data_IF_252165344227
#
_entry.id   IF_252165344227
#
_cell.length_a   1.000
_cell.length_b   1.000
_cell.length_c   1.000
_cell.angle_alpha   90.00
_cell.angle_beta   90.00
_cell.angle_gamma   90.00
#
_symmetry.space_group_name_H-M   'P 1'
#
loop_
_entity.id
_entity.type
_entity.pdbx_description
1 polymer ?
#
# COMPACT_ATOMS: atom_id res chain seq x y z
N UNK A 1 -31.64 9.94 -21.18
CA UNK A 1 -30.34 8.75 -21.62
C UNK A 1 -29.11 9.50 -21.49
N UNK A 2 -28.69 9.60 -20.64
CA UNK A 2 -27.84 10.35 -20.28
C UNK A 2 -26.00 9.97 -21.17
N UNK A 3 -25.71 10.22 -22.20
CA UNK A 3 -24.41 9.86 -22.60
C UNK A 3 -23.14 10.53 -22.40
N UNK A 4 -22.76 10.68 -21.39
CA UNK A 4 -21.94 10.96 -20.84
C UNK A 4 -20.43 10.67 -21.61
N UNK A 5 -19.94 11.57 -22.83
CA UNK A 5 -19.05 11.51 -23.58
C UNK A 5 -18.22 12.33 -22.68
N UNK A 6 -17.52 11.54 -21.96
CA UNK A 6 -16.09 12.49 -21.39
C UNK A 6 -14.79 12.77 -22.73
N UNK A 7 -14.78 14.34 -22.32
CA UNK A 7 -14.11 14.81 -23.47
C UNK A 7 -13.00 14.29 -22.80
N UNK A 8 -11.54 14.10 -23.78
CA UNK A 8 -10.60 14.39 -23.90
C UNK A 8 -9.85 13.73 -25.15
N UNK A 9 -9.70 13.90 -26.07
CA UNK A 9 -9.27 12.93 -27.28
C UNK A 9 -7.52 13.13 -27.94
N UNK A 10 -6.60 13.62 -27.01
CA UNK A 10 -5.68 13.51 -27.35
C UNK A 10 -4.28 12.74 -26.83
N UNK A 11 -4.58 11.85 -26.05
CA UNK A 11 -3.90 10.47 -25.99
C UNK A 11 -4.28 9.08 -25.98
N UNK A 12 -4.97 8.87 -27.32
CA UNK A 12 -5.40 7.50 -27.73
C UNK A 12 -4.24 6.23 -28.23
N UNK A 13 -3.57 6.47 -26.58
CA UNK A 13 -2.66 5.22 -26.13
C UNK A 13 -3.42 3.70 -25.95
N UNK A 14 -3.67 2.53 -26.31
CA UNK A 14 -4.16 1.79 -26.01
C UNK A 14 -4.11 1.09 -24.44
N UNK A 15 -5.01 0.43 -24.11
CA UNK A 15 -5.22 0.81 -22.44
C UNK A 15 -4.27 -0.53 -22.31
N UNK A 16 -3.55 -0.64 -21.27
CA UNK A 16 -2.39 -1.89 -21.09
C UNK A 16 -3.82 -3.03 -20.08
N UNK A 17 -3.65 -3.63 -20.31
CA UNK A 17 -4.69 -4.72 -20.29
C UNK A 17 -4.44 -4.92 -18.78
N UNK A 18 -5.37 -5.26 -17.69
CA UNK A 18 -5.27 -5.41 -16.65
C UNK A 18 -4.43 -6.86 -15.99
N UNK A 19 -4.43 -7.88 -17.11
CA UNK A 19 -3.48 -9.10 -17.41
C UNK A 19 -2.32 -8.29 -17.32
N UNK A 20 -1.45 -7.99 -18.21
CA UNK A 20 -0.43 -7.33 -18.41
C UNK A 20 0.07 -6.47 -17.24
N UNK A 21 -0.69 -5.81 -16.92
CA UNK A 21 -0.15 -4.49 -15.63
C UNK A 21 0.17 -5.69 -14.49
N UNK A 22 -0.62 -6.48 -14.35
CA UNK A 22 -0.15 -7.22 -13.08
C UNK A 22 1.02 -8.35 -13.77
N UNK A 23 1.08 -8.52 -14.71
CA UNK A 23 2.47 -8.98 -14.62
C UNK A 23 3.54 -8.24 -14.80
N UNK A 24 3.85 -6.78 -15.25
CA UNK A 24 4.79 -5.54 -14.99
C UNK A 24 5.36 -5.74 -13.87
N UNK A 25 3.59 -5.15 -13.22
CA UNK A 25 3.80 -4.81 -11.44
C UNK A 25 4.77 -6.50 -10.74
N UNK A 26 4.28 -7.48 -11.03
CA UNK A 26 4.51 -8.12 -10.28
C UNK A 26 6.54 -8.41 -10.15
N UNK A 27 6.90 -8.50 -11.54
CA UNK A 27 8.04 -8.21 -11.96
C UNK A 27 9.20 -6.99 -11.54
N UNK A 28 8.64 -6.24 -11.60
CA UNK A 28 9.34 -4.92 -11.17
C UNK A 28 8.98 -4.91 -9.25
N UNK A 29 8.03 -5.62 -8.46
CA UNK A 29 8.32 -5.62 -7.26
C UNK A 29 9.02 -6.62 -7.12
N UNK A 30 9.13 -7.87 -7.74
CA UNK A 30 10.20 -8.64 -7.68
C UNK A 30 11.84 -8.81 -7.33
N UNK A 31 11.86 -7.67 -8.51
CA UNK A 31 13.14 -7.29 -9.22
C UNK A 31 13.52 -6.26 -7.76
N UNK A 32 12.66 -5.58 -7.44
CA UNK A 32 12.74 -4.74 -6.09
C UNK A 32 13.14 -5.12 -4.87
N UNK A 33 12.52 -6.29 -4.33
CA UNK A 33 12.38 -7.04 -3.20
C UNK A 33 12.41 -8.41 -3.07
N UNK A 34 13.26 -9.07 -4.00
CA UNK A 34 13.57 -10.55 -3.76
C UNK A 34 13.44 -11.01 -2.30
N UNK A 35 12.82 -12.27 -2.62
CA UNK A 35 12.02 -13.32 -1.50
C UNK A 35 10.43 -12.61 -0.46
N UNK A 36 10.13 -11.38 -1.23
CA UNK A 36 8.78 -11.12 -0.86
C UNK A 36 7.77 -11.45 -1.76
N UNK A 37 6.67 -12.24 -1.54
CA UNK A 37 6.19 -12.43 -2.08
C UNK A 37 4.64 -11.79 -2.09
N UNK A 38 4.50 -11.34 -3.25
CA UNK A 38 3.52 -10.05 -3.73
C UNK A 38 2.08 -10.43 -4.20
N UNK A 39 0.96 -10.27 -4.17
CA UNK A 39 -0.01 -10.71 -3.99
C UNK A 39 -0.72 -10.02 -5.61
N UNK A 40 -1.14 -9.77 -6.78
CA UNK A 40 -1.53 -8.91 -7.29
C UNK A 40 -2.59 -9.40 -7.83
N UNK A 41 -3.69 -8.77 -8.08
CA UNK A 41 -5.20 -9.27 -8.23
C UNK A 41 -5.72 -7.91 -8.89
N UNK A 42 -6.39 -8.49 -9.83
CA UNK A 42 -7.57 -7.68 -10.74
C UNK A 42 -8.29 -7.15 -9.87
N UNK A 43 -9.23 -6.05 -9.79
CA UNK A 43 -10.14 -5.72 -8.72
C UNK A 43 -12.05 -5.79 -9.41
N UNK A 44 -12.57 -5.00 -9.16
CA UNK A 44 -13.50 -4.03 -10.23
C UNK A 44 -13.19 -3.70 -10.79
N UNK A 45 -13.76 -3.35 -12.12
CA UNK A 45 -13.35 -2.66 -13.41
C UNK A 45 -11.99 -2.56 -13.72
N UNK A 46 -11.34 -1.51 -13.68
CA UNK A 46 -9.86 -1.33 -14.19
C UNK A 46 -8.62 -1.44 -13.07
N UNK A 47 -9.60 -1.37 -11.38
CA UNK A 47 -8.60 -1.27 -10.48
C UNK A 47 -8.06 -2.38 -10.06
N UNK A 48 -6.63 -2.03 -9.33
CA UNK A 48 -5.81 -3.50 -9.26
C UNK A 48 -5.36 -3.12 -7.56
N UNK A 49 -5.20 -4.47 -6.38
CA UNK A 49 -4.72 -4.37 -5.39
C UNK A 49 -3.60 -5.03 -5.28
N UNK A 50 -2.36 -4.77 -4.80
CA UNK A 50 -1.06 -5.64 -4.58
C UNK A 50 -1.28 -5.73 -3.01
N UNK A 51 -1.15 -7.11 -2.11
CA UNK A 51 -0.99 -7.18 -1.22
C UNK A 51 0.36 -8.39 -1.03
N UNK A 52 0.49 -8.01 0.19
CA UNK A 52 2.01 -8.75 0.74
C UNK A 52 2.12 -8.86 2.23
N UNK A 53 2.75 -9.36 2.34
CA UNK A 53 2.89 -10.42 3.90
C UNK A 53 4.54 -10.18 4.65
N UNK A 54 4.93 -8.85 5.61
CA UNK A 54 5.83 -8.79 6.51
C UNK A 54 6.46 -7.85 5.25
N UNK A 55 7.83 -7.62 5.03
CA UNK A 55 8.26 -7.42 3.79
C UNK A 55 8.91 -5.92 4.01
N UNK A 56 8.63 -4.77 2.69
CA UNK A 56 8.68 -3.74 2.49
C UNK A 56 7.79 -2.18 2.92
N UNK A 57 7.70 -1.45 3.18
CA UNK A 57 6.64 -0.63 3.52
C UNK A 57 5.32 -0.25 2.40
N UNK A 58 3.84 0.26 2.91
CA UNK A 58 3.16 0.74 1.93
C UNK A 58 3.75 1.97 0.80
N UNK A 59 4.54 2.56 1.51
CA UNK A 59 5.46 3.61 1.12
C UNK A 59 6.40 3.39 -0.27
N UNK A 60 7.23 2.41 0.50
CA UNK A 60 8.42 1.90 -0.85
C UNK A 60 7.70 1.06 -1.92
N UNK A 61 6.26 0.21 -1.82
CA UNK A 61 5.80 -0.49 -2.73
C UNK A 61 5.26 0.86 -3.73
N UNK A 62 4.21 1.79 -3.38
CA UNK A 62 3.70 2.62 -3.87
C UNK A 62 5.02 3.67 -5.00
N UNK A 63 5.98 3.91 -4.28
CA UNK A 63 7.16 4.56 -5.05
C UNK A 63 7.11 3.74 -6.87
N UNK A 64 6.98 1.93 -6.46
CA UNK A 64 7.48 1.38 -7.60
C UNK A 64 6.46 1.24 -8.41
N UNK A 65 5.11 1.06 -7.88
CA UNK A 65 3.48 0.84 -8.26
C UNK A 65 2.78 1.76 -8.84
N UNK A 66 3.02 3.24 -8.49
CA UNK A 66 2.24 4.66 -8.67
C UNK A 66 2.38 4.93 -10.16
N UNK A 67 3.67 4.77 -10.88
CA UNK A 67 3.82 4.97 -12.95
C UNK A 67 2.48 3.16 -13.59
N UNK A 68 2.02 2.84 -12.52
CA UNK A 68 0.83 1.93 -13.44
C UNK A 68 -0.36 2.38 -13.45
N UNK A 69 -0.74 3.54 -12.56
CA UNK A 69 -2.60 3.90 -12.36
C UNK A 69 -2.32 5.25 -13.13
N UNK A 70 -3.79 5.75 -13.38
CA UNK A 70 -4.09 6.40 -13.91
C UNK A 70 -5.68 7.37 -13.63
N UNK A 71 -5.20 7.04 -12.58
CA UNK A 71 -6.64 7.20 -11.43
C UNK A 71 -6.13 7.76 -9.83
N UNK A 72 -6.06 8.35 -9.17
CA UNK A 72 -6.36 8.89 -7.52
C UNK A 72 -7.49 9.13 -6.92
N UNK A 73 -7.60 8.82 -6.03
CA UNK A 73 -8.59 9.73 -5.30
C UNK A 73 -7.98 11.16 -4.33
N UNK A 74 -8.55 12.05 -4.52
CA UNK A 74 -8.11 13.04 -3.47
C UNK A 74 -8.78 13.79 -2.97
N UNK A 75 -8.30 13.12 -1.48
CA UNK A 75 -9.53 13.16 -0.11
C UNK A 75 -9.57 14.77 0.30
N UNK A 76 -8.70 15.53 -0.79
CA UNK A 76 -9.51 17.25 -0.06
C UNK A 76 -10.54 17.40 -0.71
N UNK A 77 -10.20 17.18 -1.86
CA UNK A 77 -11.56 16.96 -2.90
C UNK A 77 -12.72 15.96 -2.54
N UNK A 78 -13.06 14.91 -2.09
CA UNK A 78 -13.32 14.39 -1.97
C UNK A 78 -13.48 13.71 -3.27
N UNK A 79 -12.90 13.89 -4.41
CA UNK A 79 -12.96 12.90 -5.90
C UNK A 79 -11.92 12.25 -6.26
N UNK A 80 -12.29 11.60 -7.29
CA UNK A 80 -11.24 10.58 -8.48
C UNK A 80 -10.78 11.99 -9.58
N UNK A 81 -8.92 12.15 -9.23
CA UNK A 81 -8.41 12.47 -10.50
C UNK A 81 -8.29 11.27 -11.18
N UNK A 82 -8.04 11.74 -12.67
CA UNK A 82 -7.53 10.59 -13.91
C UNK A 82 -6.35 11.77 -14.50
N UNK A 83 -5.28 10.94 -14.58
CA UNK A 83 -4.47 11.55 -15.61
C UNK A 83 -3.58 10.34 -16.22
N UNK A 84 -3.07 11.04 -17.47
CA UNK A 84 -2.04 9.89 -18.40
C UNK A 84 -0.90 9.25 -17.91
N UNK A 85 -1.08 8.30 -18.09
CA UNK A 85 0.38 7.26 -17.46
C UNK A 85 0.73 7.05 -18.64
N UNK A 86 2.15 7.11 -19.36
CA UNK A 86 2.88 6.53 -20.61
C UNK A 86 3.71 5.28 -20.21
N UNK A 87 3.22 4.17 -19.86
CA UNK A 87 3.77 2.87 -19.78
C UNK A 87 4.81 2.36 -21.29
N UNK A 88 5.73 1.76 -21.27
CA UNK A 88 6.16 1.62 -22.31
C UNK A 88 6.59 -0.04 -22.34
N UNK A 89 6.10 -0.78 -23.20
CA UNK A 89 5.78 -2.17 -23.34
C UNK A 89 5.84 -2.71 -24.82
N UNK A 90 7.08 -3.78 -24.71
CA UNK A 90 7.89 -3.90 -26.21
C UNK A 90 8.00 -2.59 -27.11
N UNK A 91 8.00 -2.02 -27.06
CA UNK A 91 8.34 -0.38 -27.91
C UNK A 91 7.05 0.16 -28.06
N UNK A 92 6.11 0.11 -27.45
CA UNK A 92 4.64 0.82 -27.88
C UNK A 92 4.28 1.36 -26.16
N UNK A 93 3.48 2.81 -26.52
CA UNK A 93 3.35 3.36 -25.39
C UNK A 93 1.78 2.58 -25.18
N UNK A 94 0.95 2.48 -23.44
CA UNK A 94 0.29 2.12 -23.11
C UNK A 94 -0.11 2.82 -22.09
N UNK A 95 -1.88 3.12 -21.61
CA UNK A 95 -2.28 3.92 -20.23
C UNK A 95 -1.88 2.92 -19.17
N UNK A 96 -1.72 3.95 -18.23
CA UNK A 96 -1.98 2.99 -16.51
C UNK A 96 -3.74 2.07 -16.75
N UNK A 97 -3.53 1.37 -15.70
CA UNK A 97 -5.03 0.98 -14.89
C UNK A 97 -5.57 1.91 -14.11
N UNK A 98 -6.30 1.83 -13.79
CA UNK A 98 -7.67 2.71 -12.48
C UNK A 98 -6.67 3.42 -11.63
N UNK A 99 -7.25 2.70 -10.42
CA UNK A 99 -6.43 2.87 -8.89
C UNK A 99 -5.81 1.42 -8.56
N UNK A 100 -4.09 1.38 -7.46
CA UNK A 100 -3.98 0.47 -7.04
C UNK A 100 -3.84 0.58 -5.70
N UNK A 101 -4.33 -0.28 -5.22
CA UNK A 101 -4.59 -0.37 -3.40
C UNK A 101 -3.87 -1.34 -3.18
N UNK A 102 -3.14 -1.36 -1.83
CA UNK A 102 -1.92 -1.24 -1.30
C UNK A 102 -2.49 -2.12 0.12
N UNK A 103 -1.85 -3.22 0.66
CA UNK A 103 -2.28 -3.80 1.57
C UNK A 103 -1.43 -4.83 2.32
N UNK A 104 -0.54 -4.07 3.42
CA UNK A 104 0.65 -5.14 4.15
C UNK A 104 -0.11 -5.67 5.06
N UNK A 105 0.30 -6.86 5.68
CA UNK A 105 -0.18 -7.96 6.50
C UNK A 105 1.13 -8.42 7.25
N UNK A 106 1.02 -8.28 8.62
CA UNK A 106 1.92 -8.96 9.38
C UNK A 106 1.89 -10.29 10.10
N UNK A 107 3.24 -11.33 10.23
CA UNK A 107 3.36 -12.29 10.89
C UNK A 107 2.84 -11.61 12.30
N UNK A 108 2.78 -13.14 13.00
CA UNK A 108 3.27 -12.57 14.76
C UNK A 108 4.50 -12.76 15.12
N UNK A 109 5.08 -12.80 14.50
CA UNK A 109 6.74 -12.35 15.10
C UNK A 109 7.13 -11.71 14.43
N UNK A 110 6.71 -10.74 13.66
CA UNK A 110 6.98 -9.10 13.44
C UNK A 110 6.17 -7.86 14.24
N UNK A 111 4.84 -8.81 14.55
CA UNK A 111 3.56 -7.86 15.63
C UNK A 111 4.57 -8.20 16.70
N UNK A 112 4.95 -9.08 17.40
CA UNK A 112 5.84 -9.35 18.36
C UNK A 112 7.04 -8.43 18.43
N UNK A 113 8.53 -8.42 17.34
CA UNK A 113 9.17 -7.37 17.40
C UNK A 113 8.54 -5.70 17.61
N UNK A 114 7.97 -5.64 16.66
CA UNK A 114 7.04 -4.02 16.66
C UNK A 114 6.65 -3.74 18.20
N UNK A 115 6.03 -4.38 18.90
CA UNK A 115 5.40 -4.90 20.10
C UNK A 115 6.72 -4.66 21.47
N UNK A 116 7.62 -5.87 20.98
CA UNK A 116 8.74 -5.42 22.01
C UNK A 116 9.85 -3.80 21.79
N UNK A 117 9.61 -3.51 20.79
CA UNK A 117 10.39 -1.61 20.66
C UNK A 117 9.53 -1.22 20.99
N UNK A 118 8.40 -1.20 21.06
CA UNK A 118 7.29 0.10 21.59
C UNK A 118 7.50 -0.18 23.00
N UNK A 119 7.14 -1.49 23.62
CA UNK A 119 7.57 -1.40 24.87
C UNK A 119 8.76 -0.83 25.30
N UNK A 120 10.10 -1.39 24.70
CA UNK A 120 11.41 -0.58 25.37
C UNK A 120 11.40 1.10 25.45
N UNK A 121 10.77 1.52 24.00
CA UNK A 121 10.64 2.96 23.83
C UNK A 121 9.95 3.59 25.04
N UNK A 122 9.11 2.72 25.74
CA UNK A 122 8.40 3.22 26.99
C UNK A 122 8.95 3.15 28.01
N UNK A 123 10.13 2.18 28.32
CA UNK A 123 10.49 1.44 29.70
C UNK A 123 9.57 0.79 30.65
N UNK A 124 9.16 -0.33 29.32
CA UNK A 124 7.92 -1.21 30.19
C UNK A 124 9.10 -2.28 29.74
N UNK A 125 8.93 -3.47 30.55
CA UNK A 125 9.18 -5.14 30.69
C UNK A 125 7.85 -5.61 29.21
N UNK A 126 8.18 -6.38 28.63
CA UNK A 126 7.80 -7.39 26.92
C UNK A 126 6.46 -8.37 28.38
N UNK A 127 7.13 -9.04 29.21
CA UNK A 127 6.58 -10.04 29.87
C UNK A 127 5.26 -9.07 30.95
N UNK A 128 5.32 -7.69 31.15
CA UNK A 128 3.92 -7.28 32.07
C UNK A 128 3.15 -6.72 30.86
N UNK A 129 2.99 -7.00 29.58
CA UNK A 129 1.98 -6.95 28.70
C UNK A 129 1.38 -7.86 27.74
N UNK A 130 0.50 -8.28 28.11
CA UNK A 130 -0.17 -9.09 26.73
C UNK A 130 -0.30 -8.26 25.59
N UNK A 131 0.14 -8.64 24.54
CA UNK A 131 -0.14 -8.42 23.28
C UNK A 131 -2.15 -7.61 22.82
N UNK A 132 -2.29 -6.74 22.46
CA UNK A 132 -3.94 -6.79 22.33
C UNK A 132 -4.61 -6.45 23.76
N UNK A 133 -4.27 -6.33 24.82
CA UNK A 133 -4.83 -5.99 26.09
C UNK A 133 -5.48 -4.64 26.29
N UNK A 134 -6.85 -4.63 26.09
CA UNK A 134 -7.24 -3.20 26.47
C UNK A 134 -6.97 -2.27 28.04
N UNK A 135 -6.48 -3.17 28.53
CA UNK A 135 -5.30 -2.07 29.61
C UNK A 135 -4.89 -0.83 28.80
N UNK A 136 -4.43 -1.22 27.80
CA UNK A 136 -3.90 0.35 27.22
C UNK A 136 -4.82 1.38 26.71
N UNK A 137 -6.09 1.27 26.66
CA UNK A 137 -6.77 2.22 26.10
C UNK A 137 -6.88 3.81 27.23
N UNK A 138 -6.46 3.63 28.24
CA UNK A 138 -6.31 4.31 29.16
C UNK A 138 -5.19 5.41 29.64
N UNK A 139 -4.21 4.46 29.44
CA UNK A 139 -2.70 5.03 30.28
C UNK A 139 -2.03 5.50 29.07
N UNK A 140 -2.38 6.36 28.37
CA UNK A 140 -0.80 7.22 27.41
C UNK A 140 -0.23 8.18 28.05
N UNK A 141 0.91 8.23 28.71
CA UNK A 141 1.48 8.98 29.37
C UNK A 141 1.85 10.77 28.62
N UNK A 142 1.70 10.02 27.34
CA UNK A 142 1.96 11.67 26.43
C UNK A 142 0.59 12.15 26.15
N UNK A 143 -0.38 12.32 26.93
CA UNK A 143 -1.65 12.28 26.36
C UNK A 143 -2.13 12.53 24.92
N UNK A 144 -1.46 11.58 23.96
CA UNK A 144 -1.59 11.24 22.35
C UNK A 144 -2.90 10.78 22.38
N UNK A 145 -4.13 11.73 21.96
CA UNK A 145 -5.49 10.78 21.45
C UNK A 145 -5.23 9.78 20.82
N UNK A 146 -4.55 8.93 20.42
CA UNK A 146 -4.51 7.67 19.45
C UNK A 146 -4.21 7.04 20.77
N UNK A 147 -5.37 5.61 20.08
CA UNK A 147 -5.69 4.22 20.87
C UNK A 147 -4.47 3.85 20.65
N UNK A 148 -3.76 2.97 21.61
CA UNK A 148 -2.50 1.57 20.87
C UNK A 148 -2.56 1.11 19.69
N UNK A 149 -3.67 0.91 19.37
CA UNK A 149 -3.64 0.31 18.05
C UNK A 149 -3.34 0.56 17.03
N UNK A 150 -3.54 2.18 17.19
CA UNK A 150 -3.85 3.44 16.19
C UNK A 150 -1.61 3.47 16.07
N UNK A 151 -1.00 3.86 17.27
CA UNK A 151 0.29 3.89 17.21
C UNK A 151 0.90 2.72 16.90
N UNK A 152 0.48 1.77 17.53
CA UNK A 152 1.59 0.43 16.69
C UNK A 152 0.91 0.29 15.08
N UNK A 153 -0.15 0.27 14.14
CA UNK A 153 -0.46 0.20 13.30
C UNK A 153 0.33 1.71 12.33
N UNK A 154 0.51 2.80 13.02
CA UNK A 154 1.54 3.78 12.12
C UNK A 154 2.87 3.15 12.22
N UNK A 155 3.75 2.55 13.52
CA UNK A 155 4.73 2.46 13.59
C UNK A 155 5.30 0.97 12.78
N UNK A 156 3.54 0.34 12.45
CA UNK A 156 3.86 -0.94 11.88
C UNK A 156 4.56 -0.70 10.16
N UNK A 157 3.55 0.42 10.03
CA UNK A 157 3.29 1.08 8.53
C UNK A 157 4.53 1.59 8.15
N UNK A 158 5.61 2.08 9.27
CA UNK A 158 6.79 3.02 9.06
C UNK A 158 8.23 1.99 9.15
N UNK A 159 8.17 0.51 9.70
CA UNK A 159 8.81 -0.32 9.77
C UNK A 159 9.57 -0.63 8.24
N UNK A 160 10.64 -1.12 8.14
CA UNK A 160 10.77 -1.74 6.65
C UNK A 160 11.33 -2.62 7.22
N UNK A 161 10.79 -4.40 6.77
CA UNK A 161 11.48 -5.19 7.51
C UNK A 161 12.36 -5.97 6.34
N UNK A 162 12.48 -5.06 5.26
CA UNK A 162 13.32 -5.86 3.94
C UNK A 162 15.11 -5.71 4.35
N UNK A 163 15.60 -4.62 5.76
CA UNK A 163 16.91 -4.40 6.18
C UNK A 163 17.06 -4.16 7.28
N UNK A 164 15.99 -5.20 7.64
CA UNK A 164 16.26 -6.00 9.41
C UNK A 164 16.52 -6.99 9.31
#
# INVERSE_FOLDING_TARGET
MIRIISQNLENNLPYLSSIETNKLIRLDLQKAFPGVKFNVRKDKFSDCSVTWKDGPTEQEVNEITNKYQNKKYDAKNEQYNYFSTKISVNGQYQSGIGSIRLGRFFSEEKKEIIWKKLCADRGKEFSEIKFGSSEFLYHNPKNEKYSFQVIFNKLAKEISFVNL
#
